data_IF_932414403561
#
_entry.id   IF_932414403561
#
_cell.length_a   1.000
_cell.length_b   1.000
_cell.length_c   1.000
_cell.angle_alpha   90.00
_cell.angle_beta   90.00
_cell.angle_gamma   90.00
#
_symmetry.space_group_name_H-M   'P 1'
#
loop_
_entity.id
_entity.type
_entity.pdbx_description
1 polymer ?
2 branched ?
3 non-polymer ?
4 non-polymer ?
5 non-polymer ?
6 non-polymer ?
7 water ?
#
# COMPACT_ATOMS: atom_id res chain seq x y z
N UNK A 1 -21.72 -13.83 -5.22
CA UNK A 1 -22.25 -15.19 -5.04
C UNK A 1 -21.90 -15.72 -3.66
N UNK A 2 -20.68 -16.20 -3.53
CA UNK A 2 -20.26 -16.75 -2.25
C UNK A 2 -18.96 -16.11 -1.82
N UNK A 3 -18.67 -16.20 -0.52
CA UNK A 3 -17.45 -15.64 0.02
C UNK A 3 -16.22 -16.26 -0.66
N UNK A 4 -15.25 -15.44 -1.01
CA UNK A 4 -14.02 -15.92 -1.62
C UNK A 4 -13.10 -16.58 -0.58
N UNK A 5 -12.44 -17.67 -0.97
CA UNK A 5 -11.51 -18.35 -0.07
C UNK A 5 -10.14 -18.37 -0.77
N UNK A 6 -9.10 -18.15 0.00
CA UNK A 6 -7.74 -18.12 -0.48
C UNK A 6 -7.24 -19.56 -0.64
N UNK A 7 -7.67 -20.21 -1.71
CA UNK A 7 -7.30 -21.60 -1.94
C UNK A 7 -6.05 -21.90 -2.77
N UNK A 8 -5.51 -20.90 -3.45
CA UNK A 8 -4.34 -21.10 -4.31
C UNK A 8 -3.08 -20.56 -3.68
N UNK A 9 -1.94 -20.87 -4.30
CA UNK A 9 -0.65 -20.36 -3.89
C UNK A 9 -0.23 -19.39 -4.99
N UNK A 10 0.86 -18.66 -4.82
CA UNK A 10 1.32 -17.70 -5.84
C UNK A 10 1.88 -18.37 -7.08
N UNK A 11 1.79 -17.70 -8.21
CA UNK A 11 2.37 -18.22 -9.44
C UNK A 11 3.88 -17.94 -9.31
N UNK A 12 4.68 -18.59 -10.14
CA UNK A 12 6.11 -18.35 -10.13
C UNK A 12 6.30 -16.99 -10.76
N UNK A 13 7.08 -16.17 -10.09
CA UNK A 13 7.34 -14.82 -10.55
C UNK A 13 8.73 -14.82 -11.16
N UNK A 14 8.80 -14.82 -12.48
CA UNK A 14 10.08 -14.76 -13.20
C UNK A 14 10.40 -13.37 -13.73
N UNK A 15 9.36 -12.52 -13.80
CA UNK A 15 9.49 -11.12 -14.22
C UNK A 15 8.15 -10.41 -13.95
N UNK A 16 8.06 -9.15 -14.31
CA UNK A 16 6.86 -8.34 -14.11
C UNK A 16 6.48 -7.71 -15.41
N UNK A 17 5.18 -7.72 -15.75
CA UNK A 17 4.70 -7.08 -16.97
C UNK A 17 3.81 -5.90 -16.57
N UNK A 18 3.68 -4.91 -17.47
CA UNK A 18 2.84 -3.73 -17.26
C UNK A 18 1.36 -4.11 -17.18
N UNK A 19 0.69 -3.67 -16.12
CA UNK A 19 -0.72 -3.97 -15.90
C UNK A 19 -1.63 -2.74 -16.16
N UNK A 20 -1.33 -1.64 -15.48
CA UNK A 20 -2.09 -0.41 -15.63
C UNK A 20 -1.26 0.82 -15.34
N UNK A 21 -1.61 1.92 -15.94
CA UNK A 21 -0.88 3.18 -15.75
C UNK A 21 -1.90 4.23 -16.12
N UNK A 22 -2.05 5.26 -15.29
CA UNK A 22 -3.06 6.26 -15.60
C UNK A 22 -2.59 7.58 -16.21
N UNK A 23 -1.28 7.89 -16.13
CA UNK A 23 -0.73 9.14 -16.67
C UNK A 23 -1.54 10.35 -16.18
N UNK A 24 -2.00 10.30 -14.93
CA UNK A 24 -2.83 11.33 -14.34
C UNK A 24 -2.34 12.77 -14.37
N UNK A 25 -1.06 12.99 -14.08
CA UNK A 25 -0.53 14.36 -14.05
C UNK A 25 -0.36 14.91 -15.46
N UNK A 26 0.08 14.08 -16.41
CA UNK A 26 0.23 14.55 -17.81
C UNK A 26 -1.14 15.02 -18.28
N UNK A 27 -2.13 14.14 -18.09
CA UNK A 27 -3.48 14.43 -18.53
C UNK A 27 -4.13 15.57 -17.73
N UNK A 28 -3.87 15.60 -16.43
CA UNK A 28 -4.45 16.61 -15.57
C UNK A 28 -4.00 18.01 -15.84
N UNK A 29 -2.94 18.16 -16.62
CA UNK A 29 -2.44 19.49 -16.95
C UNK A 29 -3.51 20.24 -17.73
N UNK A 30 -4.42 19.51 -18.40
CA UNK A 30 -5.47 20.13 -19.19
C UNK A 30 -6.77 19.31 -19.21
N UNK A 31 -7.18 18.88 -18.03
CA UNK A 31 -8.42 18.09 -17.86
C UNK A 31 -8.75 18.22 -16.39
N UNK A 32 -10.01 17.95 -16.06
CA UNK A 32 -10.47 18.05 -14.70
C UNK A 32 -10.14 16.83 -13.91
N UNK A 33 -8.86 16.76 -13.52
CA UNK A 33 -8.33 15.63 -12.74
C UNK A 33 -8.20 16.03 -11.28
N UNK A 34 -8.61 15.14 -10.40
CA UNK A 34 -8.54 15.39 -8.97
C UNK A 34 -7.15 15.23 -8.41
N UNK A 35 -6.78 16.07 -7.45
CA UNK A 35 -5.49 15.93 -6.79
C UNK A 35 -5.64 14.74 -5.85
N UNK A 36 -4.68 13.83 -5.87
CA UNK A 36 -4.74 12.68 -4.98
C UNK A 36 -3.34 12.39 -4.37
N UNK A 37 -3.32 11.35 -3.54
CA UNK A 37 -2.15 10.72 -2.94
C UNK A 37 -2.61 9.43 -2.24
N UNK A 38 -1.66 8.60 -1.82
CA UNK A 38 -1.97 7.34 -1.15
C UNK A 38 -2.89 6.43 -2.00
N UNK A 39 -2.52 6.17 -3.26
CA UNK A 39 -3.39 5.36 -4.12
C UNK A 39 -3.14 3.88 -3.92
N UNK A 40 -3.99 3.07 -4.50
CA UNK A 40 -3.81 1.62 -4.47
C UNK A 40 -4.72 1.04 -5.51
N UNK A 41 -4.72 -0.27 -5.66
CA UNK A 41 -5.55 -0.92 -6.65
C UNK A 41 -6.30 -2.01 -5.90
N UNK A 42 -7.55 -2.27 -6.30
CA UNK A 42 -8.31 -3.32 -5.65
C UNK A 42 -9.37 -3.88 -6.59
N UNK A 43 -9.49 -5.21 -6.59
CA UNK A 43 -10.43 -5.90 -7.47
C UNK A 43 -11.69 -6.43 -6.82
N UNK A 44 -12.73 -6.48 -7.63
CA UNK A 44 -14.01 -7.01 -7.30
C UNK A 44 -14.01 -8.27 -8.18
N UNK A 45 -15.02 -9.11 -8.07
CA UNK A 45 -15.02 -10.33 -8.88
C UNK A 45 -15.09 -10.08 -10.38
N UNK A 46 -15.54 -8.91 -10.78
CA UNK A 46 -15.71 -8.66 -12.20
C UNK A 46 -14.98 -7.47 -12.75
N UNK A 47 -14.24 -6.77 -11.91
CA UNK A 47 -13.52 -5.59 -12.39
C UNK A 47 -12.45 -5.16 -11.37
N UNK A 48 -11.31 -4.65 -11.84
CA UNK A 48 -10.25 -4.15 -10.95
C UNK A 48 -10.23 -2.64 -11.10
N UNK A 49 -10.13 -1.92 -9.99
CA UNK A 49 -10.15 -0.45 -10.02
C UNK A 49 -9.01 0.21 -9.27
N UNK A 50 -8.74 1.47 -9.67
CA UNK A 50 -7.73 2.30 -9.03
C UNK A 50 -8.46 3.03 -7.89
N UNK A 51 -7.77 3.23 -6.78
CA UNK A 51 -8.29 3.89 -5.60
C UNK A 51 -7.24 4.91 -5.15
N UNK A 52 -7.68 5.93 -4.42
CA UNK A 52 -6.80 6.95 -3.85
C UNK A 52 -7.54 7.94 -2.96
N UNK A 53 -6.82 8.71 -2.16
CA UNK A 53 -7.46 9.70 -1.30
C UNK A 53 -7.40 11.03 -2.02
N UNK A 54 -8.56 11.51 -2.46
CA UNK A 54 -8.68 12.79 -3.15
C UNK A 54 -8.40 13.92 -2.18
N UNK A 55 -8.00 15.07 -2.72
CA UNK A 55 -7.78 16.25 -1.89
C UNK A 55 -8.96 17.20 -2.07
N UNK A 56 -9.96 16.79 -2.84
CA UNK A 56 -11.13 17.63 -3.02
C UNK A 56 -10.94 18.87 -3.87
N UNK A 57 -10.07 18.77 -4.88
CA UNK A 57 -9.80 19.87 -5.81
C UNK A 57 -9.10 19.27 -7.05
N UNK A 58 -9.15 19.99 -8.17
CA UNK A 58 -8.44 19.53 -9.37
C UNK A 58 -7.00 20.04 -9.26
N UNK A 59 -6.11 19.53 -10.12
CA UNK A 59 -4.71 19.96 -10.08
C UNK A 59 -4.55 21.40 -10.55
N UNK A 60 -5.27 21.77 -11.60
CA UNK A 60 -5.18 23.10 -12.15
C UNK A 60 -6.00 24.09 -11.35
N UNK A 61 -6.87 23.58 -10.48
CA UNK A 61 -7.72 24.45 -9.68
C UNK A 61 -6.94 25.17 -8.60
N UNK A 62 -7.35 26.37 -8.25
CA UNK A 62 -6.66 27.17 -7.23
C UNK A 62 -6.56 26.57 -5.84
N UNK A 63 -7.47 25.67 -5.50
CA UNK A 63 -7.46 25.00 -4.21
C UNK A 63 -6.40 23.92 -4.15
N UNK A 64 -5.68 23.69 -5.24
CA UNK A 64 -4.62 22.68 -5.25
C UNK A 64 -3.45 23.20 -4.40
N UNK A 65 -3.48 24.49 -4.14
CA UNK A 65 -2.45 25.08 -3.34
C UNK A 65 -2.56 24.56 -1.93
N UNK A 66 -1.52 23.90 -1.45
CA UNK A 66 -1.55 23.38 -0.11
C UNK A 66 -1.82 21.89 0.08
N UNK A 67 -2.03 21.17 -1.02
CA UNK A 67 -2.32 19.75 -0.96
C UNK A 67 -1.15 18.89 -0.50
N UNK A 68 -0.16 19.52 0.13
CA UNK A 68 0.93 18.72 0.65
C UNK A 68 0.44 18.18 2.01
N UNK A 69 -0.53 18.87 2.61
CA UNK A 69 -1.13 18.48 3.89
C UNK A 69 -1.89 17.15 3.84
N UNK A 70 -1.61 16.30 4.82
CA UNK A 70 -2.22 14.98 4.88
C UNK A 70 -3.68 14.84 5.29
N UNK A 71 -4.09 15.60 6.29
CA UNK A 71 -5.44 15.47 6.83
C UNK A 71 -6.29 16.71 6.80
N UNK A 72 -7.47 16.61 6.22
CA UNK A 72 -8.37 17.76 6.18
C UNK A 72 -9.74 17.18 5.98
N UNK A 73 -10.75 18.05 5.97
CA UNK A 73 -12.12 17.62 5.78
C UNK A 73 -12.49 17.49 4.29
N UNK A 74 -11.55 17.75 3.39
CA UNK A 74 -11.82 17.72 1.97
C UNK A 74 -11.32 16.49 1.24
N UNK A 75 -10.81 15.53 1.99
CA UNK A 75 -10.29 14.29 1.42
C UNK A 75 -11.37 13.20 1.42
N UNK A 76 -11.24 12.26 0.50
CA UNK A 76 -12.23 11.17 0.43
C UNK A 76 -11.63 10.01 -0.32
N UNK A 77 -12.01 8.80 0.05
CA UNK A 77 -11.54 7.64 -0.70
C UNK A 77 -12.38 7.60 -1.99
N UNK A 78 -11.73 7.62 -3.15
CA UNK A 78 -12.42 7.55 -4.44
C UNK A 78 -11.89 6.35 -5.24
N UNK A 79 -12.71 5.81 -6.13
CA UNK A 79 -12.26 4.73 -7.00
C UNK A 79 -12.68 5.13 -8.44
N UNK A 80 -11.96 4.62 -9.44
CA UNK A 80 -12.22 4.95 -10.82
C UNK A 80 -11.70 3.82 -11.71
N UNK A 81 -12.15 3.79 -12.97
CA UNK A 81 -11.77 2.67 -13.84
C UNK A 81 -10.25 2.58 -14.04
N UNK A 82 -9.77 1.34 -14.10
CA UNK A 82 -8.37 0.97 -14.28
C UNK A 82 -7.72 1.69 -15.45
N UNK A 83 -6.64 2.39 -15.15
CA UNK A 83 -5.86 3.11 -16.15
C UNK A 83 -6.43 4.45 -16.65
N UNK A 84 -7.60 4.82 -16.13
CA UNK A 84 -8.18 6.10 -16.42
C UNK A 84 -7.58 7.03 -15.37
N UNK A 85 -7.59 8.34 -15.62
CA UNK A 85 -7.19 9.20 -14.51
C UNK A 85 -8.37 9.45 -13.56
N UNK A 86 -8.07 9.83 -12.31
CA UNK A 86 -9.12 10.17 -11.35
C UNK A 86 -9.70 11.52 -11.70
N UNK A 87 -10.75 11.51 -12.52
CA UNK A 87 -11.34 12.80 -12.91
C UNK A 87 -12.58 13.11 -12.08
N UNK A 88 -12.99 14.36 -12.12
CA UNK A 88 -14.16 14.76 -11.36
C UNK A 88 -15.42 14.04 -11.80
N UNK A 89 -15.48 13.67 -13.08
CA UNK A 89 -16.66 13.03 -13.62
C UNK A 89 -16.70 11.50 -13.68
N UNK A 90 -15.58 10.82 -13.59
CA UNK A 90 -15.63 9.37 -13.66
C UNK A 90 -15.30 8.70 -12.31
N UNK A 91 -15.11 9.51 -11.27
CA UNK A 91 -14.74 9.05 -9.93
C UNK A 91 -15.90 8.77 -9.00
N UNK A 92 -15.88 7.62 -8.34
CA UNK A 92 -16.92 7.23 -7.38
C UNK A 92 -16.35 7.40 -5.97
N UNK A 93 -17.05 8.11 -5.10
CA UNK A 93 -16.62 8.30 -3.71
C UNK A 93 -17.03 7.07 -2.88
N UNK A 94 -16.09 6.47 -2.19
CA UNK A 94 -16.37 5.32 -1.36
C UNK A 94 -16.74 5.73 0.09
N UNK A 95 -16.02 6.70 0.64
CA UNK A 95 -16.26 7.23 1.98
C UNK A 95 -15.40 8.47 2.19
N UNK A 96 -15.69 9.20 3.26
CA UNK A 96 -15.01 10.45 3.58
C UNK A 96 -13.95 10.23 4.65
N UNK A 97 -12.72 10.61 4.32
CA UNK A 97 -11.62 10.41 5.26
C UNK A 97 -10.23 10.65 4.70
N UNK A 98 -9.25 10.61 5.59
CA UNK A 98 -7.87 10.84 5.23
C UNK A 98 -6.93 9.65 5.43
N UNK A 99 -7.51 8.45 5.60
CA UNK A 99 -6.76 7.19 5.75
C UNK A 99 -7.78 6.12 5.37
N UNK A 100 -7.37 5.08 4.65
CA UNK A 100 -8.32 4.06 4.24
C UNK A 100 -7.76 2.69 3.86
N UNK A 101 -8.69 1.77 3.62
CA UNK A 101 -8.44 0.43 3.14
C UNK A 101 -9.78 0.00 2.57
N UNK A 102 -9.77 -1.06 1.76
CA UNK A 102 -10.97 -1.55 1.08
C UNK A 102 -10.71 -2.94 0.49
N UNK A 103 -11.72 -3.79 0.52
CA UNK A 103 -11.55 -5.10 -0.09
C UNK A 103 -12.88 -5.76 -0.34
N UNK A 104 -12.92 -6.62 -1.34
CA UNK A 104 -14.12 -7.34 -1.70
C UNK A 104 -13.95 -8.72 -1.06
N UNK A 105 -15.01 -9.20 -0.40
CA UNK A 105 -14.96 -10.50 0.24
C UNK A 105 -15.53 -11.59 -0.64
N UNK A 106 -15.95 -11.21 -1.85
CA UNK A 106 -16.52 -12.21 -2.74
C UNK A 106 -17.99 -11.94 -2.96
N UNK A 107 -18.66 -11.44 -1.94
CA UNK A 107 -20.08 -11.11 -2.07
C UNK A 107 -20.22 -9.60 -2.32
N UNK A 108 -19.53 -8.81 -1.50
CA UNK A 108 -19.54 -7.37 -1.64
C UNK A 108 -18.26 -6.73 -1.06
N UNK A 109 -18.13 -5.41 -1.22
CA UNK A 109 -16.96 -4.67 -0.78
C UNK A 109 -17.13 -3.92 0.54
N UNK A 110 -16.06 -3.95 1.34
CA UNK A 110 -16.00 -3.25 2.61
C UNK A 110 -14.97 -2.17 2.40
N UNK A 111 -15.32 -0.94 2.76
CA UNK A 111 -14.41 0.19 2.63
C UNK A 111 -14.37 0.87 4.00
N UNK A 112 -13.19 1.33 4.42
CA UNK A 112 -13.06 1.94 5.73
C UNK A 112 -12.35 3.27 5.60
N UNK A 113 -12.98 4.32 6.10
CA UNK A 113 -12.37 5.65 6.07
C UNK A 113 -12.33 6.19 7.48
N UNK A 114 -11.23 6.89 7.75
CA UNK A 114 -10.99 7.48 9.04
C UNK A 114 -10.92 8.98 8.88
N UNK A 115 -11.62 9.70 9.73
CA UNK A 115 -11.57 11.14 9.64
C UNK A 115 -11.58 11.70 11.04
N UNK A 116 -11.35 13.01 11.15
CA UNK A 116 -11.38 13.65 12.44
C UNK A 116 -10.13 14.44 12.73
N UNK A 117 -10.15 15.21 13.84
CA UNK A 117 -8.98 15.85 14.44
C UNK A 117 -8.01 14.78 14.90
N UNK A 118 -6.75 15.18 15.05
CA UNK A 118 -5.70 14.27 15.47
C UNK A 118 -6.01 13.54 16.76
N UNK A 119 -6.71 14.19 17.66
CA UNK A 119 -7.03 13.57 18.94
C UNK A 119 -8.44 13.05 19.11
N UNK A 120 -9.21 12.96 18.03
CA UNK A 120 -10.58 12.50 18.19
C UNK A 120 -11.08 11.91 16.88
N UNK A 121 -10.21 11.14 16.23
CA UNK A 121 -10.52 10.53 14.95
C UNK A 121 -11.38 9.29 15.15
N UNK A 122 -12.02 8.85 14.07
CA UNK A 122 -12.86 7.67 14.15
C UNK A 122 -12.92 6.98 12.80
N UNK A 123 -13.04 5.66 12.81
CA UNK A 123 -13.15 4.87 11.60
C UNK A 123 -14.60 4.46 11.40
N UNK A 124 -15.08 4.54 10.16
CA UNK A 124 -16.44 4.09 9.86
C UNK A 124 -16.34 3.06 8.75
N UNK A 125 -16.81 1.87 9.08
CA UNK A 125 -16.76 0.73 8.19
C UNK A 125 -18.01 0.68 7.38
N UNK A 126 -17.84 0.68 6.07
CA UNK A 126 -18.94 0.61 5.11
C UNK A 126 -18.93 -0.77 4.48
N UNK A 127 -20.11 -1.34 4.28
CA UNK A 127 -20.20 -2.66 3.69
C UNK A 127 -21.40 -2.63 2.75
N UNK A 128 -21.17 -2.98 1.49
CA UNK A 128 -22.22 -2.95 0.49
C UNK A 128 -22.71 -1.51 0.36
N UNK A 129 -21.77 -0.56 0.42
CA UNK A 129 -22.02 0.89 0.30
C UNK A 129 -22.94 1.59 1.35
N UNK A 130 -22.96 1.06 2.55
CA UNK A 130 -23.73 1.62 3.65
C UNK A 130 -22.83 1.59 4.89
N UNK A 131 -22.92 2.63 5.76
CA UNK A 131 -22.16 2.58 7.01
C UNK A 131 -22.72 1.52 7.92
N UNK A 132 -21.84 0.71 8.50
CA UNK A 132 -22.27 -0.37 9.38
C UNK A 132 -21.67 -0.31 10.80
N UNK A 133 -20.37 -0.14 10.90
CA UNK A 133 -19.72 -0.11 12.19
C UNK A 133 -18.84 1.13 12.29
N UNK A 134 -18.64 1.61 13.50
CA UNK A 134 -17.82 2.79 13.77
C UNK A 134 -16.93 2.48 14.97
N UNK A 135 -15.66 2.87 14.87
CA UNK A 135 -14.68 2.64 15.92
C UNK A 135 -14.06 3.99 16.25
N UNK A 136 -14.05 4.33 17.53
CA UNK A 136 -13.47 5.58 17.94
C UNK A 136 -12.00 5.38 18.32
N UNK A 137 -11.20 6.42 18.15
CA UNK A 137 -9.78 6.43 18.48
C UNK A 137 -9.54 5.86 19.89
N UNK A 138 -8.52 5.02 20.04
CA UNK A 138 -8.20 4.46 21.35
C UNK A 138 -6.94 5.04 22.01
N UNK A 139 -6.05 5.65 21.23
CA UNK A 139 -4.86 6.23 21.80
C UNK A 139 -4.83 7.75 21.64
N UNK A 140 -5.86 8.29 20.99
CA UNK A 140 -6.02 9.72 20.76
C UNK A 140 -4.91 10.39 19.96
N UNK A 141 -4.30 9.67 19.04
CA UNK A 141 -3.23 10.24 18.26
C UNK A 141 -3.20 9.62 16.87
N UNK A 142 -4.01 10.26 16.02
CA UNK A 142 -4.17 9.92 14.62
C UNK A 142 -4.44 8.43 14.27
N UNK A 143 -5.64 7.96 14.62
CA UNK A 143 -6.06 6.60 14.27
C UNK A 143 -5.83 6.50 12.75
N UNK A 144 -5.13 5.46 12.31
CA UNK A 144 -4.81 5.31 10.89
C UNK A 144 -4.78 3.86 10.43
N UNK A 145 -4.83 3.62 9.12
CA UNK A 145 -4.83 2.26 8.63
C UNK A 145 -3.89 2.03 7.45
N UNK A 146 -4.11 0.93 6.73
CA UNK A 146 -3.27 0.47 5.62
C UNK A 146 -2.86 1.33 4.44
N UNK A 147 -3.83 2.01 3.81
CA UNK A 147 -3.61 2.80 2.61
C UNK A 147 -3.43 1.86 1.41
N UNK A 148 -3.91 0.64 1.52
CA UNK A 148 -3.91 -0.33 0.40
C UNK A 148 -4.97 -1.36 0.76
N UNK A 149 -5.31 -2.26 -0.15
CA UNK A 149 -6.36 -3.21 0.13
C UNK A 149 -6.13 -4.22 1.26
N UNK A 150 -7.23 -4.62 1.88
CA UNK A 150 -7.24 -5.65 2.92
C UNK A 150 -7.48 -6.94 2.12
N UNK A 151 -7.62 -8.08 2.80
CA UNK A 151 -7.84 -9.35 2.11
C UNK A 151 -8.82 -10.12 2.96
N UNK A 152 -9.66 -10.91 2.30
CA UNK A 152 -10.65 -11.69 3.05
C UNK A 152 -10.54 -13.14 2.74
N UNK A 153 -11.05 -13.93 3.67
CA UNK A 153 -11.06 -15.37 3.49
C UNK A 153 -12.33 -15.86 4.16
N UNK A 154 -13.20 -16.45 3.36
CA UNK A 154 -14.47 -16.96 3.86
C UNK A 154 -15.27 -15.96 4.68
N UNK A 155 -15.34 -14.72 4.20
CA UNK A 155 -16.10 -13.70 4.88
C UNK A 155 -15.35 -12.82 5.86
N UNK A 156 -14.23 -13.35 6.38
CA UNK A 156 -13.39 -12.65 7.35
C UNK A 156 -12.27 -11.84 6.72
N UNK A 157 -12.29 -10.53 6.97
CA UNK A 157 -11.32 -9.60 6.39
C UNK A 157 -10.57 -8.89 7.51
N UNK A 158 -9.33 -9.33 7.82
CA UNK A 158 -8.52 -8.63 8.83
C UNK A 158 -8.01 -7.31 8.30
N UNK A 159 -7.92 -6.35 9.20
CA UNK A 159 -7.45 -5.03 8.89
C UNK A 159 -6.55 -4.60 10.02
N UNK A 160 -5.40 -4.02 9.67
CA UNK A 160 -4.42 -3.54 10.64
C UNK A 160 -4.54 -2.02 10.83
N UNK A 161 -4.70 -1.57 12.08
CA UNK A 161 -4.80 -0.13 12.40
C UNK A 161 -3.69 0.20 13.38
N UNK A 162 -3.32 1.46 13.45
CA UNK A 162 -2.34 1.88 14.43
C UNK A 162 -2.82 3.18 15.03
N UNK A 163 -2.76 3.30 16.33
CA UNK A 163 -3.16 4.56 16.95
C UNK A 163 -2.06 4.91 17.94
N UNK A 164 -1.64 6.18 17.93
CA UNK A 164 -0.58 6.63 18.80
C UNK A 164 0.58 7.26 18.03
N UNK A 165 1.71 7.35 18.71
CA UNK A 165 2.92 7.93 18.15
C UNK A 165 3.45 7.30 16.85
N UNK A 166 3.89 8.16 15.96
CA UNK A 166 4.47 7.73 14.70
C UNK A 166 5.96 7.50 14.94
N UNK A 167 6.46 7.90 16.09
CA UNK A 167 7.89 7.77 16.32
C UNK A 167 8.23 7.19 17.68
N UNK A 168 7.41 6.28 18.14
CA UNK A 168 7.64 5.65 19.42
C UNK A 168 6.78 4.42 19.39
N UNK A 169 6.77 3.63 20.47
CA UNK A 169 5.79 2.54 20.62
C UNK A 169 4.37 3.11 20.45
N UNK A 170 3.49 2.40 19.76
CA UNK A 170 2.11 2.87 19.53
C UNK A 170 1.18 1.69 19.77
N UNK A 171 -0.13 1.89 19.66
CA UNK A 171 -1.07 0.77 19.86
C UNK A 171 -1.67 0.26 18.56
N UNK A 172 -1.10 -0.81 18.04
CA UNK A 172 -1.56 -1.41 16.80
C UNK A 172 -2.50 -2.58 17.09
N UNK A 173 -3.61 -2.65 16.36
CA UNK A 173 -4.59 -3.71 16.54
C UNK A 173 -4.95 -4.33 15.21
N UNK A 174 -5.29 -5.61 15.24
CA UNK A 174 -5.72 -6.33 14.03
C UNK A 174 -7.20 -6.61 14.28
N UNK A 175 -8.10 -6.04 13.47
CA UNK A 175 -9.54 -6.28 13.62
C UNK A 175 -9.93 -7.31 12.60
N UNK A 176 -10.85 -8.18 12.96
CA UNK A 176 -11.33 -9.22 12.07
C UNK A 176 -12.79 -8.88 11.82
N UNK A 177 -13.10 -8.45 10.60
CA UNK A 177 -14.48 -8.10 10.24
C UNK A 177 -15.09 -9.17 9.38
N UNK A 178 -16.42 -9.26 9.48
CA UNK A 178 -17.20 -10.17 8.66
C UNK A 178 -18.49 -9.39 8.43
N UNK A 179 -18.79 -9.10 7.16
CA UNK A 179 -19.97 -8.31 6.79
C UNK A 179 -20.03 -7.00 7.54
N UNK A 180 -18.89 -6.33 7.67
CA UNK A 180 -18.86 -5.04 8.34
C UNK A 180 -18.89 -5.03 9.85
N UNK A 181 -19.15 -6.18 10.48
CA UNK A 181 -19.19 -6.24 11.95
C UNK A 181 -17.84 -6.74 12.48
N UNK A 182 -17.49 -6.33 13.68
CA UNK A 182 -16.24 -6.75 14.33
C UNK A 182 -16.46 -8.10 14.96
N UNK A 183 -15.65 -9.07 14.56
CA UNK A 183 -15.76 -10.40 15.14
C UNK A 183 -14.87 -10.45 16.33
N UNK A 184 -13.75 -9.73 16.27
CA UNK A 184 -12.74 -9.75 17.32
C UNK A 184 -11.58 -8.79 16.97
N UNK A 185 -10.78 -8.41 17.96
CA UNK A 185 -9.62 -7.60 17.67
C UNK A 185 -8.52 -8.05 18.60
N UNK A 186 -7.27 -7.97 18.13
CA UNK A 186 -6.10 -8.35 18.90
C UNK A 186 -5.17 -7.18 18.95
N UNK A 187 -4.44 -7.02 20.07
CA UNK A 187 -3.19 -6.27 20.09
C UNK A 187 -2.07 -6.99 19.32
N UNK A 188 -1.21 -6.21 18.69
CA UNK A 188 -0.08 -6.71 17.93
C UNK A 188 0.76 -7.66 18.76
N UNK A 189 1.18 -8.76 18.17
CA UNK A 189 2.03 -9.73 18.88
C UNK A 189 3.28 -9.94 18.03
N UNK A 190 4.24 -10.64 18.62
CA UNK A 190 5.47 -10.93 17.90
C UNK A 190 6.55 -9.94 18.20
N UNK A 191 7.56 -9.91 17.35
CA UNK A 191 8.69 -9.04 17.56
C UNK A 191 8.71 -7.72 16.81
N UNK A 192 7.69 -7.43 16.00
CA UNK A 192 7.71 -6.15 15.28
C UNK A 192 7.60 -5.02 16.31
N UNK A 193 8.45 -4.01 16.23
CA UNK A 193 8.40 -2.92 17.23
C UNK A 193 7.46 -1.76 16.92
N UNK A 194 7.16 -1.57 15.64
CA UNK A 194 6.29 -0.48 15.24
C UNK A 194 5.65 -0.89 13.92
N UNK A 195 4.38 -0.58 13.73
CA UNK A 195 3.67 -0.95 12.52
C UNK A 195 2.92 0.20 11.90
N UNK A 196 3.06 0.40 10.61
CA UNK A 196 2.36 1.46 9.92
C UNK A 196 2.06 0.97 8.52
N UNK A 197 0.95 1.41 7.94
CA UNK A 197 0.58 1.14 6.55
C UNK A 197 0.91 -0.24 6.00
N UNK A 198 0.25 -1.26 6.52
CA UNK A 198 0.54 -2.60 6.05
C UNK A 198 0.04 -2.87 4.64
N UNK A 199 0.86 -3.57 3.86
CA UNK A 199 0.54 -3.98 2.49
C UNK A 199 0.36 -5.48 2.55
N UNK A 200 -0.85 -5.95 2.25
CA UNK A 200 -1.15 -7.39 2.37
C UNK A 200 -1.62 -8.12 1.10
N UNK A 201 -1.52 -9.44 1.17
CA UNK A 201 -1.94 -10.33 0.11
C UNK A 201 -2.19 -11.66 0.80
N UNK A 202 -2.88 -12.57 0.12
CA UNK A 202 -3.17 -13.85 0.73
C UNK A 202 -3.01 -14.98 -0.23
N UNK A 203 -2.64 -16.13 0.33
CA UNK A 203 -2.48 -17.35 -0.45
C UNK A 203 -2.50 -18.51 0.51
N UNK A 204 -3.09 -19.62 0.07
CA UNK A 204 -3.23 -20.84 0.86
C UNK A 204 -3.70 -20.60 2.31
N UNK A 205 -4.84 -19.93 2.41
CA UNK A 205 -5.51 -19.58 3.66
C UNK A 205 -4.69 -18.83 4.69
N UNK A 206 -3.73 -18.05 4.25
CA UNK A 206 -2.91 -17.27 5.16
C UNK A 206 -2.74 -15.87 4.57
N UNK A 207 -2.66 -14.85 5.42
CA UNK A 207 -2.53 -13.48 4.94
C UNK A 207 -1.20 -12.89 5.42
N UNK A 208 -0.44 -12.35 4.49
CA UNK A 208 0.84 -11.78 4.82
C UNK A 208 0.83 -10.28 4.54
N UNK A 209 1.26 -9.51 5.51
CA UNK A 209 1.34 -8.07 5.39
C UNK A 209 2.77 -7.61 5.63
N UNK A 210 3.28 -6.75 4.74
CA UNK A 210 4.62 -6.18 4.87
C UNK A 210 4.31 -4.73 5.24
N UNK A 211 4.76 -4.29 6.40
CA UNK A 211 4.45 -2.94 6.82
C UNK A 211 5.63 -2.03 6.90
N UNK A 212 5.47 -0.97 7.68
CA UNK A 212 6.49 0.04 7.81
C UNK A 212 6.74 0.42 9.26
N UNK A 213 7.98 0.21 9.70
CA UNK A 213 8.40 0.58 11.03
C UNK A 213 8.90 2.02 10.89
N UNK A 214 8.05 2.97 11.21
CA UNK A 214 8.44 4.35 11.06
C UNK A 214 9.41 4.84 12.12
N UNK A 215 9.52 4.07 13.20
CA UNK A 215 10.37 4.44 14.34
C UNK A 215 11.89 4.19 14.19
N UNK A 216 12.30 2.94 14.10
CA UNK A 216 13.72 2.69 13.99
C UNK A 216 14.19 1.69 12.94
N UNK A 217 13.27 0.91 12.37
CA UNK A 217 13.69 -0.08 11.41
C UNK A 217 13.77 0.30 9.96
N UNK A 218 14.84 -0.17 9.32
CA UNK A 218 15.08 0.02 7.89
C UNK A 218 14.80 -1.28 7.16
N UNK A 219 14.66 -2.35 7.95
CA UNK A 219 14.24 -3.63 7.41
C UNK A 219 12.72 -3.49 7.70
N UNK A 220 11.89 -4.22 6.97
CA UNK A 220 10.44 -4.12 7.15
C UNK A 220 9.86 -5.20 8.04
N UNK A 221 8.93 -4.82 8.91
CA UNK A 221 8.12 -5.76 9.67
C UNK A 221 7.07 -6.52 8.84
N UNK A 222 6.82 -7.75 9.24
CA UNK A 222 5.87 -8.60 8.57
C UNK A 222 4.92 -9.10 9.60
N UNK A 223 3.65 -9.19 9.22
CA UNK A 223 2.58 -9.70 10.07
C UNK A 223 1.98 -10.86 9.29
N UNK A 224 2.00 -12.06 9.84
CA UNK A 224 1.35 -13.20 9.18
C UNK A 224 0.05 -13.39 9.94
N UNK A 225 -1.07 -13.39 9.23
CA UNK A 225 -2.37 -13.54 9.85
C UNK A 225 -3.06 -14.82 9.41
N UNK A 226 -3.71 -15.46 10.37
CA UNK A 226 -4.47 -16.68 10.12
C UNK A 226 -5.92 -16.28 10.24
N UNK A 227 -6.63 -16.13 9.11
CA UNK A 227 -8.00 -15.59 9.13
C UNK A 227 -9.05 -16.60 9.62
N UNK A 228 -8.66 -17.85 9.79
CA UNK A 228 -9.60 -18.87 10.30
C UNK A 228 -9.51 -18.93 11.83
N UNK A 229 -8.29 -18.99 12.34
CA UNK A 229 -8.06 -19.01 13.78
C UNK A 229 -8.13 -17.58 14.31
N UNK A 230 -8.05 -16.61 13.41
CA UNK A 230 -8.06 -15.21 13.83
C UNK A 230 -6.94 -14.92 14.80
N UNK A 231 -5.73 -15.32 14.42
CA UNK A 231 -4.51 -15.06 15.21
C UNK A 231 -3.42 -14.53 14.27
N UNK A 232 -2.33 -14.03 14.83
CA UNK A 232 -1.27 -13.51 14.01
C UNK A 232 0.03 -13.51 14.77
N UNK A 233 1.10 -13.23 14.05
CA UNK A 233 2.42 -13.10 14.64
C UNK A 233 3.18 -12.10 13.79
N UNK A 234 4.29 -11.57 14.31
CA UNK A 234 5.07 -10.60 13.58
C UNK A 234 6.56 -10.77 13.77
N UNK A 235 7.33 -10.27 12.80
CA UNK A 235 8.79 -10.27 12.84
C UNK A 235 9.27 -9.28 11.81
N UNK A 236 10.57 -9.29 11.53
CA UNK A 236 11.10 -8.43 10.48
C UNK A 236 11.62 -9.33 9.36
N UNK A 237 11.73 -8.76 8.16
CA UNK A 237 12.32 -9.48 7.05
C UNK A 237 13.83 -9.59 7.44
N UNK A 238 14.36 -10.83 7.42
CA UNK A 238 15.75 -11.10 7.79
C UNK A 238 16.82 -10.57 6.86
N UNK A 239 16.56 -10.61 5.55
CA UNK A 239 17.53 -10.17 4.56
C UNK A 239 18.27 -8.87 4.86
N UNK A 240 19.58 -8.80 4.54
CA UNK A 240 20.36 -7.54 4.51
C UNK A 240 19.96 -6.54 3.40
N UNK A 241 19.13 -6.99 2.44
CA UNK A 241 18.65 -6.10 1.37
C UNK A 241 17.52 -5.23 1.99
N UNK A 242 17.89 -4.06 2.50
CA UNK A 242 16.95 -3.16 3.19
C UNK A 242 15.96 -2.49 2.24
N UNK A 243 14.69 -2.50 2.63
CA UNK A 243 13.69 -1.94 1.73
C UNK A 243 12.91 -0.71 2.18
N UNK A 244 13.18 -0.18 3.37
CA UNK A 244 12.51 1.05 3.75
C UNK A 244 13.27 2.22 3.12
N UNK A 245 12.77 3.44 3.33
CA UNK A 245 13.38 4.66 2.79
C UNK A 245 12.95 5.85 3.65
N UNK A 246 13.90 6.73 4.00
CA UNK A 246 15.35 6.63 3.86
C UNK A 246 15.93 5.44 4.66
N UNK A 247 17.11 4.96 4.28
CA UNK A 247 17.72 3.79 4.95
C UNK A 247 19.26 3.81 4.78
N UNK A 248 19.98 3.04 5.62
CA UNK A 248 21.44 2.95 5.49
C UNK A 248 21.79 2.11 4.25
N UNK A 249 23.07 1.88 3.99
CA UNK A 249 23.43 1.05 2.86
C UNK A 249 23.25 -0.39 3.28
N UNK A 250 23.03 -1.30 2.34
CA UNK A 250 22.84 -2.71 2.71
C UNK A 250 24.09 -3.25 3.42
N UNK A 251 23.91 -3.92 4.58
CA UNK A 251 25.00 -4.71 5.18
C UNK A 251 25.13 -6.10 4.59
N UNK A 252 25.97 -6.92 5.20
CA UNK A 252 26.20 -8.27 4.75
C UNK A 252 25.31 -9.24 5.50
N UNK A 253 24.75 -8.79 6.61
CA UNK A 253 23.88 -9.67 7.39
C UNK A 253 22.78 -8.80 8.01
N UNK A 254 21.53 -9.26 7.93
CA UNK A 254 20.40 -8.50 8.45
C UNK A 254 19.90 -9.02 9.79
N UNK A 255 18.77 -8.50 10.25
CA UNK A 255 18.18 -8.91 11.53
C UNK A 255 16.75 -9.40 11.36
N UNK A 256 16.44 -10.50 12.04
CA UNK A 256 15.13 -11.15 11.97
C UNK A 256 14.06 -10.69 12.94
N UNK A 257 14.49 -10.27 14.13
CA UNK A 257 13.56 -9.84 15.15
C UNK A 257 13.85 -8.50 15.78
N UNK A 258 14.61 -7.65 15.11
CA UNK A 258 14.88 -6.34 15.65
C UNK A 258 14.99 -5.40 14.48
N UNK A 259 14.62 -4.15 14.69
CA UNK A 259 14.83 -3.16 13.64
C UNK A 259 16.31 -2.99 13.29
N UNK A 260 16.61 -2.84 12.01
CA UNK A 260 17.98 -2.61 11.63
C UNK A 260 18.16 -1.09 11.75
N UNK A 261 19.09 -0.64 12.61
CA UNK A 261 19.20 0.79 12.97
C UNK A 261 19.88 1.58 11.87
N UNK A 262 19.76 2.89 11.91
CA UNK A 262 20.37 3.67 10.87
C UNK A 262 19.62 4.95 10.63
N UNK A 263 18.35 4.87 10.24
CA UNK A 263 17.50 6.05 10.02
C UNK A 263 16.40 5.93 11.04
N UNK A 264 15.99 7.06 11.61
CA UNK A 264 14.92 7.04 12.61
C UNK A 264 13.79 7.90 12.19
N UNK A 265 12.61 7.59 12.71
CA UNK A 265 11.42 8.39 12.46
C UNK A 265 11.09 8.78 11.03
N UNK A 266 11.09 7.80 10.16
CA UNK A 266 10.74 8.02 8.78
C UNK A 266 10.65 6.69 8.06
N UNK A 267 10.08 6.74 6.87
CA UNK A 267 9.93 5.54 6.07
C UNK A 267 9.01 5.79 4.90
N UNK A 268 8.53 4.70 4.29
CA UNK A 268 7.63 4.80 3.15
C UNK A 268 6.87 3.48 3.11
N UNK A 269 5.61 3.53 2.72
CA UNK A 269 4.80 2.33 2.64
C UNK A 269 5.39 1.54 1.50
N UNK A 270 5.60 0.24 1.71
CA UNK A 270 6.17 -0.65 0.72
C UNK A 270 5.54 -2.03 0.85
N UNK A 271 6.04 -3.03 0.13
CA UNK A 271 5.45 -4.38 0.22
C UNK A 271 6.53 -5.37 -0.17
N UNK A 272 6.14 -6.63 -0.22
CA UNK A 272 6.99 -7.72 -0.65
C UNK A 272 6.13 -8.96 -0.84
N UNK A 273 6.65 -9.91 -1.58
CA UNK A 273 5.98 -11.18 -1.78
C UNK A 273 6.96 -12.17 -1.16
N UNK A 274 6.54 -12.85 -0.11
CA UNK A 274 7.46 -13.76 0.57
C UNK A 274 7.02 -15.18 0.34
N UNK A 275 7.72 -15.87 -0.54
CA UNK A 275 7.33 -17.20 -0.90
C UNK A 275 8.51 -18.15 -1.16
N UNK A 276 9.35 -18.36 -0.14
CA UNK A 276 10.50 -19.24 -0.26
C UNK A 276 11.48 -18.73 -1.29
N UNK A 277 11.80 -19.54 -2.29
CA UNK A 277 12.71 -19.06 -3.33
C UNK A 277 11.97 -18.04 -4.23
N UNK A 278 10.64 -18.13 -4.27
CA UNK A 278 9.80 -17.25 -5.09
C UNK A 278 9.53 -15.93 -4.35
N UNK A 279 10.58 -15.32 -3.82
CA UNK A 279 10.49 -14.10 -3.06
C UNK A 279 11.02 -12.83 -3.76
N UNK A 280 10.18 -11.81 -3.85
CA UNK A 280 10.58 -10.56 -4.48
C UNK A 280 10.30 -9.34 -3.57
N UNK A 281 11.30 -8.46 -3.39
CA UNK A 281 11.14 -7.27 -2.56
C UNK A 281 11.13 -6.07 -3.46
N UNK A 282 10.35 -5.06 -3.06
CA UNK A 282 10.31 -3.82 -3.82
C UNK A 282 10.97 -2.76 -2.94
N UNK A 283 11.66 -1.80 -3.56
CA UNK A 283 12.28 -0.71 -2.80
C UNK A 283 12.63 0.45 -3.70
N UNK A 284 12.78 1.62 -3.09
CA UNK A 284 13.21 2.78 -3.84
C UNK A 284 14.70 2.49 -4.17
N UNK A 285 15.19 3.04 -5.27
CA UNK A 285 16.60 2.85 -5.64
C UNK A 285 17.42 3.75 -4.72
N UNK A 286 17.00 4.98 -4.57
CA UNK A 286 17.70 5.87 -3.69
C UNK A 286 17.53 5.46 -2.24
N UNK A 287 18.61 5.54 -1.47
CA UNK A 287 18.54 5.24 -0.03
C UNK A 287 18.15 6.53 0.71
N UNK A 288 18.27 7.66 0.03
CA UNK A 288 17.98 8.97 0.62
C UNK A 288 16.57 9.50 0.40
N UNK A 289 16.07 9.45 -0.83
CA UNK A 289 14.72 9.93 -1.10
C UNK A 289 13.87 8.89 -1.83
N UNK A 290 12.60 9.22 -2.03
CA UNK A 290 11.61 8.35 -2.69
C UNK A 290 11.87 8.58 -4.16
N UNK A 291 12.89 7.90 -4.64
CA UNK A 291 13.37 8.09 -5.98
C UNK A 291 13.78 6.76 -6.58
N UNK A 292 13.23 6.46 -7.75
CA UNK A 292 13.50 5.19 -8.41
C UNK A 292 12.71 4.06 -7.76
N UNK A 293 12.65 2.92 -8.42
CA UNK A 293 11.93 1.78 -7.86
C UNK A 293 12.36 0.55 -8.60
N UNK A 294 12.65 -0.49 -7.83
CA UNK A 294 13.11 -1.75 -8.37
C UNK A 294 12.54 -2.91 -7.57
N UNK A 295 12.47 -4.05 -8.25
CA UNK A 295 12.00 -5.29 -7.66
C UNK A 295 13.24 -6.20 -7.68
N UNK A 296 13.51 -6.88 -6.57
CA UNK A 296 14.65 -7.78 -6.44
C UNK A 296 14.23 -9.16 -5.94
N UNK A 297 14.68 -10.20 -6.63
CA UNK A 297 14.36 -11.55 -6.21
C UNK A 297 15.42 -11.89 -5.17
N UNK A 298 14.98 -12.14 -3.94
CA UNK A 298 15.88 -12.43 -2.85
C UNK A 298 15.36 -13.70 -2.19
N UNK A 299 15.87 -14.87 -2.62
CA UNK A 299 15.36 -16.16 -2.15
C UNK A 299 15.35 -16.24 -0.62
N UNK A 300 14.21 -16.60 -0.04
CA UNK A 300 14.07 -16.73 1.41
C UNK A 300 14.42 -15.50 2.22
N UNK A 301 14.07 -14.32 1.74
CA UNK A 301 14.37 -13.07 2.43
C UNK A 301 13.84 -13.01 3.86
N UNK A 302 12.64 -13.55 4.05
CA UNK A 302 11.98 -13.53 5.34
C UNK A 302 12.79 -14.19 6.45
N UNK A 303 13.42 -15.31 6.12
CA UNK A 303 14.14 -16.05 7.13
C UNK A 303 15.66 -16.14 7.02
N UNK A 304 16.22 -15.88 5.86
CA UNK A 304 17.67 -15.99 5.67
C UNK A 304 18.34 -14.64 5.90
N UNK A 305 19.07 -14.48 7.02
CA UNK A 305 19.70 -13.20 7.33
C UNK A 305 20.94 -12.78 6.54
N UNK A 306 21.22 -13.52 5.48
CA UNK A 306 22.35 -13.19 4.61
C UNK A 306 21.91 -13.29 3.13
N UNK A 307 20.61 -13.40 2.90
CA UNK A 307 20.08 -13.50 1.56
C UNK A 307 20.35 -12.22 0.72
N UNK A 308 20.78 -12.42 -0.52
CA UNK A 308 21.08 -11.31 -1.42
C UNK A 308 20.39 -11.62 -2.76
N UNK A 309 20.27 -10.61 -3.65
CA UNK A 309 19.42 -10.73 -4.83
C UNK A 309 20.01 -11.68 -5.86
N UNK A 310 19.14 -12.40 -6.56
CA UNK A 310 19.64 -13.30 -7.59
C UNK A 310 19.11 -12.84 -8.94
N UNK A 311 18.21 -11.86 -8.93
CA UNK A 311 17.60 -11.33 -10.15
C UNK A 311 16.92 -10.02 -9.77
N UNK A 312 16.60 -9.20 -10.76
CA UNK A 312 15.91 -7.95 -10.48
C UNK A 312 15.26 -7.33 -11.69
N UNK A 313 14.48 -6.29 -11.45
CA UNK A 313 13.82 -5.57 -12.52
C UNK A 313 13.61 -4.13 -12.08
N UNK A 314 14.08 -3.19 -12.88
CA UNK A 314 13.91 -1.77 -12.57
C UNK A 314 12.54 -1.35 -13.04
N UNK A 315 11.81 -0.66 -12.17
CA UNK A 315 10.47 -0.22 -12.54
C UNK A 315 10.46 1.27 -12.87
N UNK A 316 11.15 2.06 -12.05
CA UNK A 316 11.26 3.50 -12.24
C UNK A 316 12.74 3.81 -12.06
N UNK A 317 13.32 4.59 -12.98
CA UNK A 317 14.75 4.95 -12.89
C UNK A 317 14.99 5.88 -11.72
N UNK A 318 16.19 5.86 -11.16
CA UNK A 318 16.47 6.70 -10.00
C UNK A 318 16.43 8.22 -10.21
N UNK A 319 16.26 8.64 -11.45
CA UNK A 319 16.15 10.05 -11.74
C UNK A 319 14.67 10.47 -11.67
N UNK A 320 13.76 9.48 -11.60
CA UNK A 320 12.34 9.79 -11.49
C UNK A 320 11.80 9.51 -10.10
N UNK A 321 10.79 10.27 -9.71
CA UNK A 321 10.16 10.13 -8.41
C UNK A 321 9.24 8.91 -8.30
N UNK A 322 9.19 8.35 -7.11
CA UNK A 322 8.35 7.20 -6.83
C UNK A 322 7.56 7.62 -5.59
N UNK A 323 7.31 6.70 -4.68
CA UNK A 323 6.54 7.03 -3.49
C UNK A 323 6.02 5.73 -2.93
N UNK A 324 4.79 5.72 -2.41
CA UNK A 324 4.19 4.53 -1.85
C UNK A 324 4.07 3.37 -2.85
N UNK A 325 4.02 2.16 -2.35
CA UNK A 325 3.87 1.01 -3.22
C UNK A 325 3.18 -0.02 -2.33
N UNK A 326 2.34 -0.86 -2.92
CA UNK A 326 1.63 -1.88 -2.15
C UNK A 326 1.21 -3.05 -3.03
N UNK A 327 0.70 -4.08 -2.40
CA UNK A 327 0.30 -5.27 -3.11
C UNK A 327 -1.21 -5.41 -3.29
N UNK A 328 -1.60 -6.20 -4.26
CA UNK A 328 -3.00 -6.54 -4.52
C UNK A 328 -2.92 -7.71 -5.51
N UNK A 329 -4.01 -8.45 -5.64
CA UNK A 329 -4.06 -9.53 -6.61
C UNK A 329 -5.51 -9.68 -7.04
N UNK A 330 -5.72 -10.15 -8.25
CA UNK A 330 -7.07 -10.37 -8.70
C UNK A 330 -7.36 -11.81 -8.25
N UNK A 331 -7.99 -11.95 -7.09
CA UNK A 331 -8.32 -13.27 -6.53
C UNK A 331 -9.38 -14.00 -7.31
N UNK A 332 -9.96 -13.31 -8.30
CA UNK A 332 -11.04 -13.89 -9.12
C UNK A 332 -10.63 -14.20 -10.58
N UNK A 333 -9.34 -14.09 -10.89
CA UNK A 333 -8.85 -14.39 -12.22
C UNK A 333 -8.88 -15.90 -12.44
N UNK A 334 -9.02 -16.33 -13.68
CA UNK A 334 -9.04 -17.75 -13.97
C UNK A 334 -7.62 -18.25 -13.70
N UNK A 335 -7.41 -19.55 -13.56
CA UNK A 335 -6.06 -19.99 -13.35
C UNK A 335 -5.78 -20.87 -12.16
N UNK A 336 -4.60 -21.48 -12.19
CA UNK A 336 -4.17 -22.41 -11.18
C UNK A 336 -3.51 -21.78 -9.98
N UNK A 337 -3.06 -20.55 -10.13
CA UNK A 337 -2.37 -19.86 -9.03
C UNK A 337 -2.72 -18.38 -9.03
N UNK A 338 -2.38 -17.68 -7.95
CA UNK A 338 -2.64 -16.25 -7.86
C UNK A 338 -1.48 -15.47 -8.47
N UNK A 339 -1.79 -14.55 -9.37
CA UNK A 339 -0.76 -13.75 -10.00
C UNK A 339 -0.47 -12.52 -9.12
N UNK A 340 0.73 -12.44 -8.55
CA UNK A 340 1.13 -11.30 -7.72
C UNK A 340 1.17 -9.98 -8.50
N UNK A 341 0.67 -8.90 -7.89
CA UNK A 341 0.67 -7.60 -8.55
C UNK A 341 1.08 -6.54 -7.53
N UNK A 342 1.35 -5.34 -8.02
CA UNK A 342 1.72 -4.24 -7.16
C UNK A 342 1.57 -2.94 -7.93
N UNK A 343 1.49 -1.85 -7.17
CA UNK A 343 1.41 -0.52 -7.77
C UNK A 343 2.49 0.34 -7.12
N UNK A 344 2.89 1.39 -7.83
CA UNK A 344 3.85 2.38 -7.32
C UNK A 344 3.16 3.75 -7.53
N UNK A 345 3.18 4.57 -6.49
CA UNK A 345 2.62 5.92 -6.52
C UNK A 345 3.74 6.77 -7.05
N UNK A 346 3.49 7.55 -8.09
CA UNK A 346 4.55 8.42 -8.63
C UNK A 346 4.19 9.85 -8.21
N UNK A 347 4.74 10.29 -7.08
CA UNK A 347 4.50 11.62 -6.52
C UNK A 347 5.19 12.74 -7.29
N UNK A 348 4.45 13.80 -7.57
CA UNK A 348 4.95 14.96 -8.30
C UNK A 348 4.55 16.17 -7.43
N UNK A 349 5.31 17.26 -7.54
CA UNK A 349 5.05 18.44 -6.75
C UNK A 349 5.80 18.48 -5.41
N UNK A 350 5.21 19.10 -4.40
CA UNK A 350 5.90 19.20 -3.13
C UNK A 350 6.00 17.92 -2.37
N UNK A 351 7.11 17.72 -1.64
CA UNK A 351 8.19 18.68 -1.35
C UNK A 351 9.36 18.79 -2.35
N UNK A 352 9.67 17.73 -3.10
CA UNK A 352 10.79 17.77 -4.03
C UNK A 352 10.71 18.81 -5.16
N UNK A 353 9.58 18.90 -5.82
CA UNK A 353 9.43 19.85 -6.92
C UNK A 353 8.68 21.04 -6.39
N UNK A 354 9.41 21.98 -5.78
CA UNK A 354 8.80 23.16 -5.16
C UNK A 354 8.34 24.30 -6.04
N UNK A 355 8.55 24.21 -7.35
CA UNK A 355 8.09 25.26 -8.25
C UNK A 355 6.55 25.33 -8.27
N UNK A 356 5.87 24.22 -8.00
CA UNK A 356 4.41 24.24 -7.97
C UNK A 356 4.04 24.21 -6.51
N UNK A 357 2.80 24.58 -6.21
CA UNK A 357 2.31 24.63 -4.86
C UNK A 357 1.50 23.44 -4.42
N UNK A 358 1.33 22.49 -5.33
CA UNK A 358 0.54 21.29 -5.06
C UNK A 358 1.41 20.04 -4.95
N UNK A 359 0.77 18.95 -4.52
CA UNK A 359 1.37 17.63 -4.42
C UNK A 359 0.30 16.68 -4.93
N UNK A 360 0.64 15.86 -5.91
CA UNK A 360 -0.30 14.90 -6.45
C UNK A 360 0.47 13.67 -6.95
N UNK A 361 -0.20 12.74 -7.62
CA UNK A 361 0.52 11.57 -8.13
C UNK A 361 -0.19 10.90 -9.29
N UNK A 362 0.51 9.98 -9.95
CA UNK A 362 -0.08 9.15 -10.99
C UNK A 362 0.25 7.74 -10.47
N UNK A 363 -0.17 6.71 -11.17
CA UNK A 363 0.06 5.33 -10.72
C UNK A 363 0.60 4.46 -11.83
N UNK A 364 1.46 3.51 -11.47
CA UNK A 364 1.91 2.51 -12.41
C UNK A 364 1.73 1.18 -11.65
N UNK A 365 1.22 0.16 -12.32
CA UNK A 365 1.04 -1.12 -11.67
C UNK A 365 1.45 -2.22 -12.61
N UNK A 366 2.04 -3.28 -12.04
CA UNK A 366 2.52 -4.44 -12.78
C UNK A 366 2.04 -5.69 -12.08
N UNK A 367 2.09 -6.80 -12.82
CA UNK A 367 1.72 -8.12 -12.32
C UNK A 367 2.81 -9.09 -12.77
N UNK A 368 2.92 -10.22 -12.08
CA UNK A 368 3.98 -11.15 -12.42
C UNK A 368 3.72 -11.96 -13.67
N UNK A 369 4.82 -12.40 -14.29
CA UNK A 369 4.78 -13.25 -15.46
C UNK A 369 5.72 -14.42 -15.15
N UNK A 370 5.37 -15.58 -15.67
CA UNK A 370 6.21 -16.76 -15.49
C UNK A 370 7.29 -16.77 -16.58
N UNK A 371 7.17 -15.83 -17.51
CA UNK A 371 8.12 -15.63 -18.60
C UNK A 371 9.19 -14.68 -18.08
N UNK A 372 10.32 -14.56 -18.77
CA UNK A 372 11.36 -13.63 -18.34
C UNK A 372 11.31 -12.43 -19.29
N UNK A 373 10.32 -11.57 -19.12
CA UNK A 373 10.11 -10.41 -19.98
C UNK A 373 11.17 -9.35 -19.88
N UNK A 374 11.41 -8.66 -21.01
CA UNK A 374 12.37 -7.56 -21.02
C UNK A 374 11.80 -6.43 -20.17
N UNK A 375 12.64 -5.55 -19.66
CA UNK A 375 12.16 -4.46 -18.82
C UNK A 375 12.15 -3.08 -19.45
N UNK A 376 11.33 -2.21 -18.90
CA UNK A 376 11.23 -0.81 -19.34
C UNK A 376 11.00 -0.01 -18.07
N UNK A 377 11.31 1.27 -18.08
CA UNK A 377 11.05 2.09 -16.90
C UNK A 377 9.73 2.84 -17.14
N UNK A 378 8.99 3.08 -16.07
CA UNK A 378 7.66 3.70 -16.16
C UNK A 378 7.52 4.92 -15.28
N UNK A 379 8.01 6.06 -15.75
CA UNK A 379 7.98 7.28 -14.93
C UNK A 379 6.62 7.93 -15.07
N UNK A 380 6.38 9.00 -14.30
CA UNK A 380 5.12 9.74 -14.34
C UNK A 380 4.91 10.34 -15.72
N UNK A 381 5.92 10.99 -16.28
CA UNK A 381 5.77 11.54 -17.60
C UNK A 381 5.36 12.99 -17.71
N UNK A 382 4.96 13.64 -16.63
CA UNK A 382 4.58 15.06 -16.74
C UNK A 382 5.77 15.98 -16.67
N UNK A 383 5.68 17.11 -17.36
CA UNK A 383 6.73 18.13 -17.34
C UNK A 383 6.25 19.27 -16.48
N UNK A 384 6.84 19.38 -15.29
CA UNK A 384 6.49 20.42 -14.35
C UNK A 384 6.49 21.82 -14.91
N UNK A 385 7.43 22.14 -15.80
CA UNK A 385 7.46 23.51 -16.34
C UNK A 385 6.17 23.90 -17.03
N UNK A 386 5.37 22.92 -17.47
CA UNK A 386 4.09 23.18 -18.12
C UNK A 386 3.02 23.71 -17.15
N UNK A 387 3.26 23.49 -15.85
CA UNK A 387 2.32 23.92 -14.84
C UNK A 387 2.65 25.29 -14.25
N UNK A 388 3.81 25.83 -14.60
CA UNK A 388 4.20 27.13 -14.05
C UNK A 388 3.55 28.22 -14.87
#
# INVERSE_FOLDING_TARGET
RDFNNLTKGLCTINSWHIYGKDNAVRIGEDSDVLVTREPYVSCDPDECRFYALSQGTTIRGKHSNGTIHDRSQYRALISWPLSSPPTVYNSRVECIGWSSTSCHDGKTRMSICISGPNNNASAVIWYNRRPVTEINTWARNILRTQESECVCHNGVCPVVFTDGSATGPAETRIYYFKEGKILKWEPLAGTAKHIEECSCYGERAEITCTCRDNWQGSNRPVIRIDPVAMTHTSQYICSPVLTDNPRPNDPTVGKCNDPYPGNNNNGVKGFSYLDGVNTWLGRTISIASRSGYEMLKVPNALTDDKSKPTQGQTIVLNTDWSGYSGSFMDYWAEGECYRACFYVELIRGRPKEDKVWWTSNSIVSMCSSTEFLGQWDWPDGAKIEYFL
#
